data_IF_916434604353
#
_entry.id   IF_916434604353
#
_cell.length_a   1.000
_cell.length_b   1.000
_cell.length_c   1.000
_cell.angle_alpha   90.00
_cell.angle_beta   90.00
_cell.angle_gamma   90.00
#
_symmetry.space_group_name_H-M   'P 1'
#
loop_
_entity.id
_entity.type
_entity.pdbx_description
1 polymer ?
#
# COMPACT_ATOMS: atom_id res chain seq x y z
N UNK A 1 56.33 -30.78 -12.04
CA UNK A 1 55.03 -29.73 -12.86
C UNK A 1 53.71 -30.31 -12.28
N UNK A 2 53.06 -31.45 -11.87
CA UNK A 2 51.74 -31.79 -10.99
C UNK A 2 51.68 -31.01 -9.44
N UNK A 3 53.23 -31.43 -9.26
CA UNK A 3 53.42 -30.68 -7.83
C UNK A 3 53.04 -29.01 -7.59
N UNK A 4 53.44 -28.39 -8.48
CA UNK A 4 53.90 -27.16 -8.58
C UNK A 4 51.88 -26.74 -9.18
N UNK A 5 51.23 -27.31 -9.89
CA UNK A 5 49.47 -27.07 -10.24
C UNK A 5 49.06 -27.18 -8.50
N UNK A 6 49.68 -29.11 -7.87
CA UNK A 6 48.65 -28.85 -6.61
C UNK A 6 48.81 -27.68 -5.63
N UNK A 7 49.77 -27.39 -5.77
CA UNK A 7 50.44 -26.28 -4.33
C UNK A 7 49.01 -24.64 -4.63
N UNK A 8 48.70 -24.65 -5.75
CA UNK A 8 48.43 -23.31 -6.37
C UNK A 8 47.23 -23.61 -6.46
N UNK A 9 46.31 -24.98 -6.64
CA UNK A 9 44.73 -25.25 -6.32
C UNK A 9 44.53 -25.46 -5.07
N UNK A 10 45.25 -26.01 -3.85
CA UNK A 10 45.37 -25.82 -2.43
C UNK A 10 45.08 -24.43 -2.03
N UNK A 11 45.76 -23.20 -2.61
CA UNK A 11 45.66 -22.15 -2.28
C UNK A 11 44.52 -21.33 -2.76
N UNK A 12 44.37 -21.63 -3.51
CA UNK A 12 43.21 -21.18 -3.77
C UNK A 12 41.96 -21.62 -3.36
N UNK A 13 41.36 -22.90 -2.64
CA UNK A 13 40.73 -23.68 -2.28
C UNK A 13 40.52 -22.81 -1.33
N UNK A 14 41.54 -23.11 -0.61
CA UNK A 14 41.48 -22.68 0.97
C UNK A 14 40.79 -21.41 1.17
N UNK A 15 41.67 -20.14 0.06
CA UNK A 15 40.61 -18.81 -0.06
C UNK A 15 39.61 -18.90 -0.87
N UNK A 16 38.90 -19.37 -1.70
CA UNK A 16 37.77 -19.69 -1.70
C UNK A 16 36.67 -20.10 -0.41
N UNK A 17 37.06 -20.75 0.49
CA UNK A 17 35.98 -21.48 1.84
C UNK A 17 36.27 -20.18 2.63
N UNK A 18 37.68 -19.46 2.81
CA UNK A 18 37.47 -18.60 3.90
C UNK A 18 37.08 -17.42 3.22
N UNK A 19 36.99 -16.88 2.16
CA UNK A 19 36.16 -16.11 1.78
C UNK A 19 34.37 -16.30 1.49
N UNK A 20 33.85 -17.46 1.36
CA UNK A 20 32.95 -18.04 1.54
C UNK A 20 32.40 -17.92 3.11
N UNK A 21 33.44 -18.27 3.64
CA UNK A 21 32.95 -18.13 5.09
C UNK A 21 32.60 -16.96 5.76
N UNK A 22 33.67 -15.81 5.12
CA UNK A 22 32.81 -14.47 5.55
C UNK A 22 32.00 -14.15 4.93
N UNK A 23 31.54 -14.20 4.05
CA UNK A 23 30.48 -13.86 2.94
C UNK A 23 29.65 -14.38 3.93
N UNK A 24 29.59 -15.37 4.12
CA UNK A 24 27.88 -16.68 5.06
C UNK A 24 27.86 -15.68 6.33
N UNK A 25 28.92 -15.30 7.55
CA UNK A 25 28.68 -14.97 8.63
C UNK A 25 28.09 -13.53 8.50
N UNK A 26 28.62 -12.92 7.52
CA UNK A 26 27.87 -11.47 7.43
C UNK A 26 26.25 -12.02 6.95
N UNK A 27 26.28 -12.53 5.89
CA UNK A 27 24.87 -12.37 5.52
C UNK A 27 23.97 -12.78 6.65
N UNK A 28 24.27 -13.99 7.26
CA UNK A 28 23.45 -14.32 8.47
C UNK A 28 23.48 -13.50 10.04
N UNK A 29 24.57 -13.02 9.56
CA UNK A 29 24.75 -11.45 11.08
C UNK A 29 23.98 -10.33 10.55
N UNK A 30 23.59 -10.39 9.25
CA UNK A 30 22.65 -8.81 8.63
C UNK A 30 21.43 -9.11 8.20
N UNK A 31 21.15 -10.54 7.60
CA UNK A 31 19.29 -11.23 7.17
C UNK A 31 18.54 -10.67 7.82
N UNK A 32 18.61 -10.40 9.20
CA UNK A 32 17.52 -10.04 10.78
C UNK A 32 17.87 -8.60 10.34
N UNK A 33 18.70 -7.53 10.55
CA UNK A 33 18.67 -6.42 9.84
C UNK A 33 18.05 -5.86 9.54
N UNK A 34 18.25 -6.54 8.30
CA UNK A 34 17.54 -6.00 6.56
C UNK A 34 16.52 -6.26 6.75
N UNK A 35 16.03 -7.69 7.29
CA UNK A 35 14.15 -8.04 7.02
C UNK A 35 13.67 -6.84 8.01
N UNK A 36 14.22 -6.77 8.73
CA UNK A 36 13.34 -5.77 10.28
C UNK A 36 13.62 -4.16 9.22
N UNK A 37 14.68 -3.71 8.88
CA UNK A 37 14.38 -2.22 8.13
C UNK A 37 13.63 -2.61 6.76
N UNK A 38 13.30 -3.74 6.08
CA UNK A 38 12.25 -3.66 4.65
C UNK A 38 11.07 -3.08 5.76
N UNK A 39 10.63 -4.22 6.77
CA UNK A 39 9.33 -3.77 7.30
C UNK A 39 9.14 -2.68 7.97
N UNK A 40 10.38 -2.01 8.56
CA UNK A 40 10.31 -0.49 9.09
C UNK A 40 9.71 0.08 8.07
N UNK A 41 10.36 0.37 6.38
CA UNK A 41 10.00 1.14 5.56
C UNK A 41 8.71 0.61 4.84
N UNK A 42 8.54 -0.54 4.98
CA UNK A 42 7.07 -0.40 4.30
C UNK A 42 5.88 0.01 5.61
N UNK A 43 5.77 -0.29 6.81
CA UNK A 43 5.50 0.46 7.09
C UNK A 43 4.88 1.82 7.66
N UNK A 44 5.96 2.34 7.59
CA UNK A 44 6.49 3.81 7.54
C UNK A 44 5.30 4.61 6.51
N UNK A 45 4.85 4.03 5.24
CA UNK A 45 4.02 4.39 4.82
C UNK A 45 2.83 4.33 5.29
N UNK A 46 2.49 2.91 5.70
CA UNK A 46 1.31 2.43 6.07
C UNK A 46 0.94 3.55 7.53
N UNK A 47 1.85 4.04 8.34
CA UNK A 47 1.91 4.75 9.21
C UNK A 47 1.46 6.11 9.38
N UNK A 48 1.98 6.97 7.91
CA UNK A 48 1.21 8.39 7.26
C UNK A 48 0.08 8.59 7.24
N UNK A 49 -0.60 7.53 6.71
CA UNK A 49 -2.15 7.47 7.16
C UNK A 49 -2.83 7.19 8.12
N UNK A 50 -2.51 6.41 9.04
CA UNK A 50 -2.89 5.88 10.50
C UNK A 50 -1.61 6.43 11.20
N UNK A 51 -2.30 7.31 12.39
CA UNK A 51 -1.79 7.87 13.76
C UNK A 51 -1.72 6.58 14.21
N UNK A 52 -0.40 6.01 14.89
CA UNK A 52 0.15 4.75 15.63
C UNK A 52 -0.63 5.08 17.03
N UNK A 53 -1.02 6.17 17.01
CA UNK A 53 -1.69 6.30 18.55
C UNK A 53 -3.20 5.72 19.01
N UNK A 54 -3.41 4.82 19.43
CA UNK A 54 -4.53 3.75 19.59
C UNK A 54 -4.54 2.77 18.72
N UNK A 55 -3.87 2.12 17.96
CA UNK A 55 -4.07 0.61 17.55
C UNK A 55 -3.12 -0.40 18.73
N UNK A 56 -3.75 -1.35 18.36
CA UNK A 56 -3.47 -2.72 19.05
C UNK A 56 -2.52 -3.29 18.99
N UNK A 57 -2.45 -3.13 17.82
CA UNK A 57 -0.50 -4.08 16.71
C UNK A 57 -0.21 -3.75 15.70
N UNK A 58 1.38 -3.97 15.04
CA UNK A 58 1.36 -3.22 13.72
C UNK A 58 0.90 -3.51 12.85
N UNK A 59 0.46 -2.69 11.59
CA UNK A 59 -0.14 -3.19 10.94
C UNK A 59 0.42 -3.81 9.60
N UNK A 60 1.48 -4.47 9.66
CA UNK A 60 2.26 -5.40 9.24
C UNK A 60 1.17 -6.86 9.25
N UNK A 61 0.86 -6.93 10.84
CA UNK A 61 0.10 -8.35 11.35
C UNK A 61 -0.71 -8.40 10.83
N UNK A 62 -1.96 -7.72 10.50
CA UNK A 62 -3.45 -8.13 10.36
C UNK A 62 -3.27 -8.25 8.52
N UNK A 63 -2.96 -8.85 8.04
CA UNK A 63 -2.53 -8.71 6.51
C UNK A 63 -3.95 -9.63 5.79
N UNK A 64 -4.73 -9.25 4.20
CA UNK A 64 -5.22 -10.02 3.66
C UNK A 64 -4.79 -9.46 2.36
N UNK A 65 -4.75 -11.20 1.90
CA UNK A 65 -4.13 -11.25 0.19
C UNK A 65 -5.68 -10.29 -0.69
N UNK A 66 -5.61 -10.18 -1.77
CA UNK A 66 -6.80 -9.88 -2.59
C UNK A 66 -6.31 -9.59 -3.83
N UNK A 67 -7.16 -9.58 -4.68
CA UNK A 67 -6.86 -9.74 -6.48
C UNK A 67 -8.12 -8.55 -7.07
N UNK A 68 -7.78 -7.19 -7.42
CA UNK A 68 -8.83 -6.56 -7.80
C UNK A 68 -8.15 -5.43 -9.24
N UNK A 69 -8.55 -6.34 -10.00
CA UNK A 69 -7.77 -5.60 -11.12
C UNK A 69 -8.17 -4.37 -11.83
N UNK A 70 -9.64 -4.53 -12.20
CA UNK A 70 -10.68 -3.05 -12.39
C UNK A 70 -10.44 -2.48 -11.72
N UNK A 71 -10.68 -2.84 -10.09
CA UNK A 71 -11.33 -1.52 -9.37
C UNK A 71 -9.52 -0.66 -8.54
N UNK A 72 -8.79 -1.66 -8.66
CA UNK A 72 -7.28 -0.78 -7.93
C UNK A 72 -6.36 -1.24 -8.55
N UNK A 73 -6.31 -1.52 -9.92
CA UNK A 73 -5.75 -2.03 -10.99
C UNK A 73 -4.35 -2.96 -10.93
N UNK A 74 -4.64 -4.03 -9.83
CA UNK A 74 -3.74 -4.90 -9.72
C UNK A 74 -4.17 -6.58 -9.83
N UNK A 75 -3.09 -6.58 -10.75
CA UNK A 75 -3.07 -8.00 -12.05
C UNK A 75 -2.11 -9.62 -11.04
N UNK A 76 -2.09 -8.94 -10.00
CA UNK A 76 -1.43 -9.87 -9.21
C UNK A 76 -2.18 -9.71 -8.00
N UNK A 77 -1.96 -10.41 -6.92
CA UNK A 77 -1.80 -10.87 -5.66
C UNK A 77 -1.68 -9.52 -4.49
N UNK A 78 -2.46 -8.89 -4.17
CA UNK A 78 -1.83 -7.85 -3.55
C UNK A 78 -2.25 -7.82 -1.93
N UNK A 79 -1.49 -7.46 -0.68
CA UNK A 79 -1.71 -7.68 0.54
C UNK A 79 -2.51 -5.96 1.28
N UNK A 80 -3.92 -5.87 1.49
CA UNK A 80 -4.39 -5.02 2.37
C UNK A 80 -4.20 -5.54 3.72
N UNK A 81 -3.76 -3.91 4.28
CA UNK A 81 -3.55 -3.97 6.18
C UNK A 81 -4.61 -3.37 6.81
N UNK A 82 -5.11 -4.02 8.19
CA UNK A 82 -6.44 -3.97 9.03
C UNK A 82 -5.65 -3.19 10.30
N UNK A 83 -5.93 -2.16 10.04
CA UNK A 83 -5.75 -1.28 10.97
C UNK A 83 -6.83 -1.45 12.58
N UNK A 84 -5.89 -2.46 13.91
CA UNK A 84 -6.91 -2.92 14.61
C UNK A 84 -6.84 -2.13 15.67
N UNK A 85 -8.12 -1.72 16.55
CA UNK A 85 -8.40 -1.10 18.08
C UNK A 85 -9.52 -1.67 19.13
N UNK A 86 -8.55 -1.98 19.55
CA UNK A 86 -9.68 -2.88 20.92
C UNK A 86 -10.16 -4.53 20.37
N UNK A 87 -9.37 -4.62 19.34
CA UNK A 87 -9.61 -6.04 19.10
C UNK A 87 -10.43 -6.08 17.72
N UNK A 88 -10.91 -4.55 17.09
CA UNK A 88 -11.84 -4.32 16.04
C UNK A 88 -10.88 -4.08 15.06
N UNK A 89 -11.87 -4.09 13.48
CA UNK A 89 -11.02 -3.43 12.73
C UNK A 89 -11.40 -2.39 12.43
N UNK A 90 -10.72 -0.92 12.66
CA UNK A 90 -11.40 -0.15 12.31
C UNK A 90 -11.09 1.04 11.35
N UNK A 91 -9.62 0.51 10.11
CA UNK A 91 -9.70 0.96 9.02
C UNK A 91 -8.88 -0.15 7.79
N UNK A 92 -9.23 -0.16 6.99
CA UNK A 92 -8.04 -1.18 6.25
C UNK A 92 -6.75 -0.19 5.02
N UNK A 93 -5.98 -0.37 4.82
CA UNK A 93 -5.01 0.10 3.87
C UNK A 93 -5.10 -0.88 2.36
N UNK A 94 -5.50 -0.10 1.54
CA UNK A 94 -5.50 -1.17 0.55
C UNK A 94 -4.23 0.09 -0.52
N UNK A 95 -3.63 -0.98 -0.73
CA UNK A 95 -2.42 -0.72 -2.63
C UNK A 95 -3.51 -0.34 -3.46
N UNK A 96 -2.81 1.13 -4.21
CA UNK A 96 -4.11 0.68 -5.23
C UNK A 96 -2.59 1.65 -6.62
N UNK A 97 -3.34 1.20 -7.90
CA UNK A 97 -2.76 1.83 -9.06
C UNK A 97 -3.54 2.32 -9.47
N UNK A 98 -3.36 3.68 -10.06
CA UNK A 98 -4.22 4.56 -11.00
C UNK A 98 -3.45 4.04 -12.10
N UNK A 99 -3.55 3.56 -13.23
CA UNK A 99 -3.19 3.60 -14.64
C UNK A 99 -3.15 4.71 -15.58
N UNK A 100 -3.81 5.56 -15.67
CA UNK A 100 -4.26 6.83 -15.86
C UNK A 100 -3.71 8.00 -15.71
N UNK A 101 -2.16 7.83 -14.71
CA UNK A 101 -1.28 9.16 -14.82
C UNK A 101 -1.24 9.37 -16.01
N UNK A 102 -0.64 11.16 -15.62
CA UNK A 102 -0.03 11.32 -17.57
C UNK A 102 0.99 10.78 -18.08
N UNK A 103 1.93 10.85 -17.07
CA UNK A 103 3.70 10.20 -17.80
C UNK A 103 3.75 8.88 -17.28
N UNK A 104 2.67 8.25 -16.62
CA UNK A 104 2.25 6.81 -16.48
C UNK A 104 1.47 6.60 -15.29
N UNK A 105 1.67 5.09 -14.94
CA UNK A 105 0.85 4.42 -13.46
C UNK A 105 1.15 5.41 -12.38
N UNK A 106 0.65 5.70 -11.63
CA UNK A 106 0.69 6.25 -9.92
C UNK A 106 0.49 5.07 -8.87
N UNK A 107 1.31 4.86 -8.45
CA UNK A 107 1.26 3.88 -7.21
C UNK A 107 1.29 4.41 -5.77
N UNK A 108 0.14 4.17 -4.67
CA UNK A 108 -0.79 4.65 -3.72
C UNK A 108 -1.24 4.09 -2.98
N UNK A 109 -1.12 4.23 -1.83
CA UNK A 109 -2.30 3.58 -1.04
C UNK A 109 -3.06 4.49 -0.29
N UNK A 110 -4.35 3.53 0.06
CA UNK A 110 -5.55 4.42 0.46
C UNK A 110 -5.73 3.89 1.55
N UNK A 111 -5.94 4.96 2.67
CA UNK A 111 -6.55 3.85 3.82
C UNK A 111 -8.44 4.43 3.80
N UNK A 112 -9.23 3.49 4.33
CA UNK A 112 -10.90 3.72 4.58
C UNK A 112 -11.14 3.40 5.77
N UNK A 113 -11.57 3.78 6.97
CA UNK A 113 -12.39 3.75 7.75
C UNK A 113 -13.91 2.55 7.46
N UNK A 114 -13.72 1.92 8.87
CA UNK A 114 -15.03 1.56 8.82
C UNK A 114 -16.28 1.38 8.38
N UNK A 115 -16.77 2.85 8.56
CA UNK A 115 -17.57 3.80 8.06
C UNK A 115 -17.45 4.42 6.63
N UNK A 116 -16.71 3.37 5.54
CA UNK A 116 -16.54 3.94 4.03
C UNK A 116 -15.71 5.22 4.25
N UNK A 117 -15.62 5.97 4.95
CA UNK A 117 -14.75 7.19 4.43
C UNK A 117 -13.46 7.29 4.48
N UNK A 118 -12.58 7.99 3.45
CA UNK A 118 -10.89 7.87 3.40
C UNK A 118 -10.32 8.37 4.52
N UNK A 119 -9.81 7.43 5.18
CA UNK A 119 -8.80 8.33 5.90
C UNK A 119 -7.57 8.85 5.69
N UNK A 120 -7.16 8.45 4.70
CA UNK A 120 -5.93 9.39 4.03
C UNK A 120 -5.70 8.73 2.82
N UNK A 121 -4.29 9.52 2.02
CA UNK A 121 -4.21 8.80 0.57
C UNK A 121 -2.57 9.01 0.75
N UNK A 122 -1.59 8.54 0.30
CA UNK A 122 -0.54 8.85 0.21
C UNK A 122 -0.01 7.93 -1.00
N UNK A 123 0.51 8.96 -2.05
CA UNK A 123 1.74 8.25 -3.76
C UNK A 123 3.16 7.93 -2.81
N UNK A 124 2.87 6.46 -3.36
CA UNK A 124 4.39 6.07 -2.95
C UNK A 124 5.44 6.28 -4.40
N UNK A 125 4.65 6.36 -5.56
CA UNK A 125 5.69 5.87 -6.46
C UNK A 125 4.86 6.69 -7.36
N UNK A 126 5.34 7.87 -8.68
CA UNK A 126 4.67 7.85 -9.93
C UNK A 126 5.61 8.81 -10.79
N UNK A 127 5.36 9.04 -11.66
CA UNK A 127 6.46 9.57 -12.73
C UNK A 127 6.13 10.90 -13.66
N UNK A 128 5.26 11.38 -13.03
CA UNK A 128 4.70 12.64 -13.06
C UNK A 128 5.36 13.74 -13.20
N UNK A 129 5.67 14.95 -14.11
CA UNK A 129 6.51 15.91 -14.65
C UNK A 129 6.43 16.68 -13.60
N UNK A 130 7.24 16.98 -12.92
CA UNK A 130 7.80 17.65 -11.54
C UNK A 130 7.13 19.40 -12.15
N UNK A 131 6.83 19.89 -11.16
CA UNK A 131 6.33 21.08 -11.19
C UNK A 131 5.12 21.18 -11.46
N UNK A 132 4.58 20.32 -12.44
CA UNK A 132 2.71 20.41 -12.88
C UNK A 132 2.07 18.86 -11.85
N UNK A 133 2.36 18.16 -12.36
CA UNK A 133 1.53 16.79 -11.38
C UNK A 133 2.24 16.19 -10.51
N UNK A 134 3.53 15.75 -10.31
CA UNK A 134 4.00 15.91 -8.70
C UNK A 134 3.34 16.65 -7.50
N UNK A 135 2.66 17.50 -7.81
CA UNK A 135 1.59 17.82 -6.61
C UNK A 135 0.75 17.07 -5.71
N UNK A 136 0.98 15.64 -6.43
CA UNK A 136 0.13 14.24 -5.84
C UNK A 136 1.03 13.74 -4.38
N UNK A 137 2.53 14.64 -4.08
CA UNK A 137 3.19 14.12 -3.51
C UNK A 137 3.64 15.12 -2.49
N UNK A 138 3.04 14.20 -1.32
CA UNK A 138 2.72 15.23 0.14
C UNK A 138 4.17 16.04 0.35
N UNK A 139 5.19 15.72 0.19
CA UNK A 139 6.39 16.47 0.18
C UNK A 139 6.56 17.20 -0.94
N UNK A 140 5.58 17.92 -1.58
CA UNK A 140 5.16 18.84 -2.55
C UNK A 140 4.06 19.75 -2.09
N UNK A 141 2.81 18.95 -2.35
CA UNK A 141 1.91 19.88 -1.83
C UNK A 141 0.62 18.76 -1.05
N UNK A 142 -0.48 19.90 -0.45
CA UNK A 142 -1.10 19.02 0.64
C UNK A 142 -2.30 18.61 -0.07
N UNK A 143 -2.76 18.88 -1.23
CA UNK A 143 -3.36 18.40 -1.78
C UNK A 143 -4.15 17.33 -1.51
N UNK A 144 -3.14 16.10 -2.03
CA UNK A 144 -3.53 14.35 -1.42
C UNK A 144 -4.38 14.66 -0.17
N UNK A 145 -4.11 15.67 0.98
CA UNK A 145 -5.17 15.74 2.49
C UNK A 145 -6.35 15.77 1.71
N UNK A 146 -6.76 16.56 0.80
CA UNK A 146 -8.12 16.52 0.85
C UNK A 146 -9.10 15.66 0.69
N UNK A 147 -8.47 14.31 0.35
CA UNK A 147 -9.37 13.29 0.35
C UNK A 147 -10.14 12.46 1.92
N UNK A 148 -9.28 13.04 2.90
CA UNK A 148 -9.52 12.94 4.03
C UNK A 148 -11.18 13.22 4.86
N UNK A 149 -11.36 12.50 5.56
CA UNK A 149 -13.01 12.06 5.44
C UNK A 149 -13.85 12.51 4.48
N UNK A 150 -13.61 12.45 3.23
CA UNK A 150 -14.54 12.22 2.17
C UNK A 150 -14.72 10.91 1.99
N UNK A 151 -16.23 10.63 1.56
CA UNK A 151 -17.25 9.38 1.17
C UNK A 151 -18.08 9.73 0.13
N UNK A 152 -17.94 8.45 -0.45
CA UNK A 152 -19.31 8.57 -1.32
C UNK A 152 -20.24 7.32 -1.44
N UNK A 153 -21.55 7.43 -1.83
CA UNK A 153 -22.17 6.82 -2.02
C UNK A 153 -22.28 5.87 -3.78
N UNK A 154 -22.62 4.57 -3.97
CA UNK A 154 -22.27 4.22 -4.97
C UNK A 154 -22.73 4.71 -6.60
N UNK A 155 -23.54 5.95 -6.42
CA UNK A 155 -23.47 7.01 -7.52
C UNK A 155 -23.59 7.99 -6.61
N UNK A 156 -22.38 8.62 -7.13
CA UNK A 156 -22.03 10.04 -6.41
C UNK A 156 -21.30 11.00 -8.07
N UNK A 157 -22.20 11.81 -8.63
CA UNK A 157 -21.53 12.53 -9.66
C UNK A 157 -20.88 13.60 -9.67
N UNK A 158 -20.48 14.05 -7.98
CA UNK A 158 -19.80 14.80 -7.30
C UNK A 158 -18.08 14.49 -7.18
N UNK A 159 -17.86 13.13 -7.30
CA UNK A 159 -16.44 12.51 -6.89
C UNK A 159 -16.14 12.45 -8.54
N UNK A 160 -15.52 13.68 -8.25
CA UNK A 160 -14.51 14.30 -9.94
C UNK A 160 -13.78 15.59 -9.20
N UNK A 161 -12.96 16.08 -9.61
CA UNK A 161 -12.23 17.18 -10.09
C UNK A 161 -13.49 18.41 -10.29
N UNK A 162 -13.53 19.49 -9.75
CA UNK A 162 -13.82 20.73 -10.02
C UNK A 162 -14.43 21.13 -11.33
N UNK A 163 -13.20 21.17 -12.56
CA UNK A 163 -13.32 21.27 -13.47
C UNK A 163 -13.88 20.53 -14.88
N UNK A 164 -14.58 19.42 -13.62
CA UNK A 164 -15.81 18.32 -14.19
C UNK A 164 -16.71 18.37 -13.20
N UNK A 165 -17.20 19.47 -12.85
CA UNK A 165 -18.24 19.61 -11.81
C UNK A 165 -17.98 18.47 -10.32
N UNK A 166 -16.82 18.08 -9.87
CA UNK A 166 -16.84 17.42 -8.73
C UNK A 166 -16.57 18.16 -7.37
N UNK A 167 -15.91 17.86 -6.58
CA UNK A 167 -15.44 18.50 -5.31
C UNK A 167 -13.71 18.25 -4.99
N UNK A 168 -13.36 17.85 -6.11
CA UNK A 168 -11.74 17.92 -5.44
C UNK A 168 -10.88 18.90 -6.47
N UNK A 169 -10.21 19.46 -6.29
CA UNK A 169 -9.31 20.66 -6.79
C UNK A 169 -8.73 20.13 -7.73
N UNK A 170 -8.19 20.58 -8.85
CA UNK A 170 -7.18 20.29 -9.29
C UNK A 170 -5.88 21.64 -9.21
N UNK A 171 -4.71 20.80 -10.48
CA UNK A 171 -3.46 21.52 -9.97
C UNK A 171 -3.77 22.75 -11.22
N UNK A 172 -3.01 23.69 -10.93
CA UNK A 172 -2.88 24.72 -12.65
C UNK A 172 -1.69 23.84 -13.32
N UNK A 173 -2.11 24.10 -14.65
CA UNK A 173 -1.02 23.02 -15.67
C UNK A 173 -1.04 21.49 -15.53
N UNK A 174 -1.88 20.89 -14.66
CA UNK A 174 -2.10 19.26 -14.61
C UNK A 174 -3.68 18.85 -14.84
N UNK A 175 -4.08 18.30 -15.87
CA UNK A 175 -5.28 18.16 -15.50
C UNK A 175 -5.51 16.57 -15.40
N UNK A 176 -5.01 16.10 -15.97
CA UNK A 176 -4.95 14.25 -16.40
C UNK A 176 -4.53 13.76 -15.20
N UNK A 177 -3.15 13.78 -14.30
CA UNK A 177 -2.90 13.73 -13.25
C UNK A 177 -4.16 13.73 -12.18
N UNK A 178 -4.62 14.43 -11.68
CA UNK A 178 -5.32 14.93 -10.32
C UNK A 178 -6.99 14.43 -10.76
N UNK A 179 -7.08 13.86 -11.75
CA UNK A 179 -8.30 13.13 -12.47
C UNK A 179 -7.96 11.82 -11.88
N UNK A 180 -6.83 11.23 -12.76
CA UNK A 180 -6.08 9.35 -12.64
C UNK A 180 -6.67 9.46 -10.64
N UNK A 181 -6.09 10.39 -9.79
CA UNK A 181 -5.81 10.48 -8.27
C UNK A 181 -7.48 10.05 -7.70
N UNK A 182 -7.78 11.24 -8.06
CA UNK A 182 -9.32 10.90 -7.55
C UNK A 182 -10.70 9.95 -8.01
N UNK A 183 -10.30 9.38 -9.57
CA UNK A 183 -11.24 8.28 -9.92
C UNK A 183 -10.45 7.23 -9.29
N UNK A 184 -9.33 6.55 -9.41
CA UNK A 184 -8.47 5.71 -8.29
C UNK A 184 -9.05 5.61 -7.25
N UNK A 185 -9.36 6.90 -6.38
CA UNK A 185 -9.42 6.88 -4.89
C UNK A 185 -10.95 6.57 -4.77
N UNK A 186 -11.84 7.13 -5.13
CA UNK A 186 -12.77 6.70 -5.64
C UNK A 186 -13.46 5.09 -5.77
N UNK A 187 -12.56 4.44 -6.86
CA UNK A 187 -12.98 3.10 -6.71
C UNK A 187 -12.36 2.29 -5.73
N UNK A 188 -11.49 3.06 -5.20
CA UNK A 188 -11.58 2.14 -3.72
C UNK A 188 -12.30 2.59 -2.96
N UNK A 189 -13.29 3.29 -2.62
CA UNK A 189 -14.21 3.43 -1.47
C UNK A 189 -14.90 2.18 -2.23
N UNK A 190 -15.52 2.28 -3.60
CA UNK A 190 -16.36 1.60 -4.22
C UNK A 190 -15.95 -0.22 -3.76
N UNK A 191 -14.18 -0.61 -4.18
CA UNK A 191 -14.03 -1.98 -3.77
C UNK A 191 -14.06 -2.19 -2.01
N UNK A 192 -13.99 -1.03 -1.44
CA UNK A 192 -14.32 -1.47 0.36
C UNK A 192 -16.08 -1.41 0.75
N UNK A 193 -16.69 -1.24 -0.57
CA UNK A 193 -17.76 -0.78 -0.05
C UNK A 193 -18.11 -2.78 -0.23
N UNK A 194 -17.63 -2.87 -1.33
CA UNK A 194 -18.48 -4.18 -2.18
C UNK A 194 -18.06 -5.51 -0.97
N UNK A 195 -16.54 -4.63 -0.48
CA UNK A 195 -15.96 -5.94 0.00
C UNK A 195 -15.43 -6.07 1.72
N UNK A 196 -16.52 -4.91 2.50
CA UNK A 196 -16.58 -4.50 3.56
C UNK A 196 -16.37 -5.58 4.54
N UNK A 197 -17.26 -6.56 4.62
CA UNK A 197 -17.29 -7.95 5.26
C UNK A 197 -15.98 -8.59 5.62
N UNK A 198 -15.34 -8.82 4.53
CA UNK A 198 -14.20 -9.35 4.11
C UNK A 198 -13.38 -8.64 4.44
N UNK A 199 -12.88 -7.25 3.95
CA UNK A 199 -12.00 -6.40 4.35
C UNK A 199 -11.81 -6.14 5.85
N UNK A 200 -12.81 -6.04 6.64
CA UNK A 200 -12.66 -5.56 7.84
C UNK A 200 -12.82 -7.24 9.06
N UNK A 201 -12.84 -8.14 8.12
CA UNK A 201 -13.16 -9.66 9.24
C UNK A 201 -14.20 -9.85 9.65
N UNK A 202 -15.11 -8.74 9.45
CA UNK A 202 -17.18 -9.61 9.57
C UNK A 202 -17.37 -10.48 9.57
N UNK A 203 -16.34 -11.72 10.06
CA UNK A 203 -17.22 -13.08 10.00
C UNK A 203 -18.23 -13.17 9.87
N UNK A 204 -19.53 -14.27 9.28
CA UNK A 204 -21.03 -14.43 9.68
C UNK A 204 -21.45 -15.03 10.82
N UNK A 205 -20.76 -15.02 11.64
CA UNK A 205 -21.81 -15.19 13.16
C UNK A 205 -23.16 -14.82 13.42
N UNK A 206 -23.61 -13.82 12.54
CA UNK A 206 -25.17 -13.76 12.53
C UNK A 206 -25.58 -14.60 11.35
N UNK A 207 -24.86 -15.67 10.89
CA UNK A 207 -25.61 -16.32 10.26
C UNK A 207 -25.86 -17.94 10.78
N UNK A 208 -25.05 -18.13 11.98
CA UNK A 208 -25.10 -19.50 12.63
C UNK A 208 -26.18 -19.13 13.77
N UNK A 209 -26.14 -18.23 14.24
CA UNK A 209 -27.11 -18.20 15.59
C UNK A 209 -28.57 -18.43 14.77
N UNK A 210 -29.10 -17.91 13.85
CA UNK A 210 -30.45 -18.05 13.01
C UNK A 210 -30.76 -19.49 12.63
N UNK A 211 -29.52 -20.19 12.07
CA UNK A 211 -29.63 -21.88 11.95
C UNK A 211 -29.71 -22.71 13.17
N UNK A 212 -29.18 -22.46 14.37
CA UNK A 212 -29.50 -23.11 15.19
C UNK A 212 -31.08 -22.99 15.94
N UNK A 213 -31.37 -21.65 15.56
CA UNK A 213 -32.56 -21.48 16.50
C UNK A 213 -34.40 -21.66 15.35
N UNK A 214 -34.06 -22.57 14.17
CA UNK A 214 -34.98 -22.98 13.56
C UNK A 214 -35.19 -24.57 13.34
#
# INVERSE_FOLDING_TARGET
MLSAISRSTTGIAIFAVVTAGLIAITQVGTADRIKQNEREQQARSLYEIVPREGLDSDLLENGIEFVAPDLLGHNRPETAYRAMRNGEAVMVILPVVAPDGYTGEISMIVGINSDASVAGVRVLAHKETPGLGDKVDIKKSRWVLGFANQSKTEIDPSWGVRKDGGRFDQFTGATITPRAVVNAVGRTVDYFRLHRGELLGLSDDAQQETRNNG
#
